data_IF_920989605768
#
_entry.id   IF_920989605768
#
_cell.length_a   1.000
_cell.length_b   1.000
_cell.length_c   1.000
_cell.angle_alpha   90.00
_cell.angle_beta   90.00
_cell.angle_gamma   90.00
#
_symmetry.space_group_name_H-M   'P 1'
#
loop_
_entity.id
_entity.type
_entity.pdbx_description
1 polymer ?
#
# COMPACT_ATOMS: atom_id res chain seq x y z
N UNK A 1 0.46 -6.70 17.88
CA UNK A 1 1.55 -6.08 18.81
C UNK A 1 2.15 -5.24 17.77
N UNK A 2 2.15 -3.87 18.10
CA UNK A 2 3.25 -2.52 17.52
C UNK A 2 4.74 -3.31 17.09
N UNK A 3 4.94 -3.02 15.77
CA UNK A 3 6.21 -3.13 15.30
C UNK A 3 6.76 -1.74 15.26
N UNK A 4 8.22 -2.10 16.79
CA UNK A 4 9.06 -0.57 16.82
C UNK A 4 10.12 -0.75 15.39
N UNK A 5 10.42 -1.29 14.73
CA UNK A 5 11.68 -1.38 13.75
C UNK A 5 11.26 -2.23 12.54
N UNK A 6 10.58 -1.74 11.48
CA UNK A 6 10.96 -2.68 10.30
C UNK A 6 11.43 -4.20 10.18
N UNK A 7 11.20 -4.92 9.77
CA UNK A 7 12.21 -6.28 9.60
C UNK A 7 13.58 -6.50 9.38
N UNK A 8 14.42 -7.15 9.19
CA UNK A 8 15.43 -7.23 8.57
C UNK A 8 15.37 -7.98 7.24
N UNK A 9 14.39 -8.76 6.87
CA UNK A 9 14.37 -9.23 5.53
C UNK A 9 13.29 -8.73 5.01
N UNK A 10 12.26 -7.76 5.26
CA UNK A 10 11.90 -6.96 4.41
C UNK A 10 13.00 -5.51 3.89
N UNK A 11 13.25 -4.96 4.96
CA UNK A 11 14.42 -3.99 4.55
C UNK A 11 15.18 -5.05 3.18
N UNK A 12 15.78 -6.26 3.38
CA UNK A 12 16.85 -7.12 2.28
C UNK A 12 15.96 -7.06 1.01
N UNK A 13 14.76 -7.18 1.07
CA UNK A 13 13.81 -7.83 -0.24
C UNK A 13 13.87 -6.33 -0.72
N UNK A 14 13.10 -4.99 -0.45
CA UNK A 14 13.40 -3.78 -0.54
C UNK A 14 14.85 -3.48 -1.56
N UNK A 15 15.60 -3.59 -0.98
CA UNK A 15 17.40 -3.44 -0.83
C UNK A 15 17.53 -4.34 -1.98
N UNK A 16 17.23 -5.18 -2.39
CA UNK A 16 17.76 -6.31 -3.09
C UNK A 16 16.47 -6.94 -4.39
N UNK A 17 15.72 -6.15 -4.46
CA UNK A 17 14.44 -5.95 -5.03
C UNK A 17 14.29 -6.74 -6.91
N UNK A 18 15.33 -6.77 -7.44
CA UNK A 18 15.64 -6.86 -8.45
C UNK A 18 16.25 -8.29 -8.28
N UNK A 19 17.06 -9.00 -7.43
CA UNK A 19 17.26 -10.35 -7.27
C UNK A 19 16.15 -11.23 -6.53
N UNK A 20 15.25 -10.52 -5.62
CA UNK A 20 14.21 -11.20 -5.13
C UNK A 20 13.05 -11.12 -6.11
N UNK A 21 12.86 -10.67 -7.38
CA UNK A 21 12.19 -10.96 -8.07
C UNK A 21 12.95 -11.91 -9.46
N UNK A 22 14.07 -11.90 -9.27
CA UNK A 22 14.99 -13.04 -9.99
C UNK A 22 14.42 -14.38 -9.54
N UNK A 23 15.08 -14.63 -8.45
CA UNK A 23 15.38 -15.86 -7.43
C UNK A 23 13.79 -16.00 -6.94
N UNK A 24 12.91 -15.54 -6.07
CA UNK A 24 11.91 -15.49 -5.43
C UNK A 24 10.73 -15.71 -5.99
N UNK A 25 10.44 -14.30 -7.07
CA UNK A 25 9.00 -14.25 -7.11
C UNK A 25 9.01 -14.92 -8.75
N UNK A 26 10.13 -15.44 -9.70
CA UNK A 26 10.18 -16.06 -10.98
C UNK A 26 9.75 -17.31 -10.62
N UNK A 27 8.60 -17.84 -11.33
CA UNK A 27 8.40 -18.97 -11.90
C UNK A 27 9.58 -19.59 -11.78
N UNK A 28 10.36 -19.53 -12.29
CA UNK A 28 11.46 -20.16 -12.81
C UNK A 28 12.67 -19.44 -12.05
N UNK A 29 13.15 -19.23 -11.21
CA UNK A 29 14.56 -18.98 -10.93
C UNK A 29 15.67 -19.01 -11.54
N UNK A 30 16.33 -17.88 -11.98
CA UNK A 30 17.25 -17.56 -13.25
C UNK A 30 18.59 -17.93 -11.76
N UNK A 31 19.42 -19.08 -12.15
CA UNK A 31 20.43 -19.17 -11.09
C UNK A 31 21.64 -19.15 -11.65
N UNK A 32 21.89 -18.65 -13.01
CA UNK A 32 23.83 -18.44 -13.40
C UNK A 32 24.59 -17.60 -12.61
N UNK A 33 25.24 -18.37 -12.39
CA UNK A 33 26.46 -17.04 -11.67
C UNK A 33 26.50 -17.55 -9.82
N UNK A 34 25.48 -18.16 -9.39
CA UNK A 34 25.46 -18.35 -8.01
C UNK A 34 25.97 -19.39 -7.26
N UNK A 35 26.69 -19.21 -6.50
CA UNK A 35 27.82 -20.48 -5.62
C UNK A 35 26.95 -21.44 -4.93
N UNK A 36 26.49 -22.76 -5.67
CA UNK A 36 25.56 -23.48 -4.76
C UNK A 36 24.18 -23.37 -5.23
N UNK A 37 23.46 -23.01 -6.16
CA UNK A 37 22.41 -22.32 -6.71
C UNK A 37 20.92 -23.38 -5.34
N UNK A 38 21.19 -24.36 -5.29
CA UNK A 38 20.18 -25.25 -4.20
C UNK A 38 20.21 -24.63 -2.98
N UNK A 39 21.35 -24.36 -2.59
CA UNK A 39 21.54 -23.77 -1.31
C UNK A 39 20.77 -22.24 -0.94
N UNK A 40 21.33 -21.43 -1.82
CA UNK A 40 20.73 -19.99 -2.24
C UNK A 40 19.50 -19.55 -2.56
N UNK A 41 18.95 -20.98 -2.80
CA UNK A 41 17.67 -20.46 -3.50
C UNK A 41 16.62 -20.99 -2.28
N UNK A 42 17.03 -21.90 -1.51
CA UNK A 42 16.61 -22.51 0.02
C UNK A 42 16.30 -21.00 0.84
N UNK A 43 17.57 -20.81 1.19
CA UNK A 43 17.85 -19.25 1.97
C UNK A 43 16.71 -17.84 1.27
N UNK A 44 16.98 -18.07 -0.01
CA UNK A 44 16.24 -17.09 -0.86
C UNK A 44 14.82 -16.85 -0.60
N UNK A 45 14.34 -18.26 -0.42
CA UNK A 45 12.66 -18.47 -0.19
C UNK A 45 12.40 -18.14 1.31
N UNK A 46 13.23 -18.44 2.10
CA UNK A 46 13.24 -18.21 3.69
C UNK A 46 12.93 -16.75 3.62
N UNK A 47 13.54 -16.29 3.22
CA UNK A 47 13.81 -14.45 3.51
C UNK A 47 12.93 -14.04 2.98
N UNK A 48 12.16 -14.28 1.20
CA UNK A 48 11.24 -13.96 0.89
C UNK A 48 9.76 -13.98 1.83
N UNK A 49 9.75 -15.56 2.47
CA UNK A 49 8.77 -15.89 3.18
C UNK A 49 8.34 -15.31 4.90
N UNK A 50 9.86 -14.85 4.99
CA UNK A 50 9.53 -13.99 6.24
C UNK A 50 9.35 -12.31 6.80
N UNK A 51 10.09 -11.84 4.79
CA UNK A 51 9.80 -10.79 4.92
C UNK A 51 8.82 -10.08 4.10
N UNK A 52 7.52 -11.18 3.27
CA UNK A 52 6.09 -11.35 3.46
C UNK A 52 5.44 -11.14 4.70
N UNK A 53 5.75 -11.90 5.50
CA UNK A 53 5.34 -12.04 7.20
C UNK A 53 5.61 -10.24 7.87
N UNK A 54 7.07 -10.18 7.52
CA UNK A 54 7.28 -8.88 8.32
C UNK A 54 6.42 -7.52 7.94
N UNK A 55 6.33 -7.33 6.82
CA UNK A 55 5.56 -6.54 5.73
C UNK A 55 4.07 -6.81 6.49
N UNK A 56 3.34 -8.06 6.51
CA UNK A 56 2.25 -8.19 6.82
C UNK A 56 1.49 -7.50 8.38
N UNK A 57 2.92 -7.79 8.75
CA UNK A 57 2.63 -7.16 10.54
C UNK A 57 2.88 -5.84 10.44
N UNK A 58 3.85 -5.26 9.55
CA UNK A 58 4.11 -3.45 9.46
C UNK A 58 2.90 -3.13 9.14
N UNK A 59 2.41 -3.61 8.21
CA UNK A 59 0.78 -2.76 7.63
C UNK A 59 -0.03 -3.23 8.80
N UNK A 60 0.21 -3.94 9.18
CA UNK A 60 -1.06 -3.86 10.39
C UNK A 60 -1.04 -3.08 11.61
N UNK A 61 0.40 -2.22 11.62
CA UNK A 61 0.25 -1.36 12.70
C UNK A 61 -0.02 0.21 11.70
N UNK A 62 -0.46 -0.07 10.60
CA UNK A 62 -1.16 1.47 9.88
C UNK A 62 -2.73 1.22 9.97
N UNK A 63 -3.32 0.13 10.21
CA UNK A 63 -4.83 -0.23 10.55
C UNK A 63 -5.49 0.82 11.69
N UNK A 64 -4.81 1.07 12.95
CA UNK A 64 -5.59 1.87 14.02
C UNK A 64 -6.14 2.98 13.56
N UNK A 65 -5.01 3.86 12.83
CA UNK A 65 -5.28 5.27 12.69
C UNK A 65 -6.24 5.46 11.47
N UNK A 66 -6.29 4.57 10.38
CA UNK A 66 -6.79 4.58 9.57
C UNK A 66 -8.04 4.24 9.76
N UNK A 67 -8.39 3.44 10.42
CA UNK A 67 -9.98 2.79 10.71
C UNK A 67 -10.82 4.08 11.87
N UNK A 68 -9.89 4.16 13.04
CA UNK A 68 -10.51 5.31 14.09
C UNK A 68 -10.68 6.44 12.98
N UNK A 69 -9.95 7.11 12.01
CA UNK A 69 -10.66 8.62 11.38
C UNK A 69 -11.20 8.09 10.64
N UNK A 70 -11.41 6.87 9.63
CA UNK A 70 -12.58 6.15 8.59
C UNK A 70 -13.83 6.27 9.20
N UNK A 71 -14.00 5.77 10.75
CA UNK A 71 -14.91 5.02 11.48
C UNK A 71 -15.87 6.37 11.94
N UNK A 72 -14.79 7.51 12.14
CA UNK A 72 -15.66 8.92 12.65
C UNK A 72 -16.50 9.40 11.49
N UNK A 73 -15.98 9.55 9.83
CA UNK A 73 -16.22 10.05 9.01
C UNK A 73 -17.51 9.38 7.67
N UNK A 74 -17.47 7.76 8.21
CA UNK A 74 -17.66 7.32 6.97
C UNK A 74 -18.03 6.09 7.41
N UNK A 75 -18.78 4.92 6.59
CA UNK A 75 -18.39 3.33 6.60
C UNK A 75 -17.18 2.89 6.49
N UNK A 76 -16.46 1.86 7.09
CA UNK A 76 -15.08 1.41 6.64
C UNK A 76 -15.36 0.15 7.10
N UNK A 77 -15.00 -1.03 5.75
CA UNK A 77 -14.40 -2.50 6.09
C UNK A 77 -13.02 -2.47 5.61
N UNK A 78 -12.24 -3.81 6.43
CA UNK A 78 -11.18 -4.24 5.85
C UNK A 78 -11.29 -4.93 5.61
N UNK A 79 -10.43 -5.16 4.11
CA UNK A 79 -10.42 -5.95 3.04
C UNK A 79 -9.38 -6.94 3.48
N UNK A 80 -9.53 -7.91 3.65
CA UNK A 80 -8.46 -9.29 3.93
C UNK A 80 -8.35 -10.07 2.74
N UNK A 81 -7.02 -9.22 2.20
CA UNK A 81 -6.74 -10.25 0.87
C UNK A 81 -5.59 -10.66 1.36
N UNK A 82 -5.08 -12.14 0.44
CA UNK A 82 -3.94 -12.55 0.34
C UNK A 82 -2.26 -12.51 0.08
N UNK A 83 -2.85 -11.08 -0.70
CA UNK A 83 -1.47 -10.11 -1.02
C UNK A 83 -0.96 -9.56 -0.07
N UNK A 84 0.34 -9.46 0.54
CA UNK A 84 1.02 -9.41 1.41
C UNK A 84 1.61 -7.97 1.63
N UNK A 85 1.78 -7.42 0.55
CA UNK A 85 2.04 -6.20 0.11
C UNK A 85 1.18 -5.06 0.23
N UNK A 86 -0.25 -4.96 0.25
CA UNK A 86 -1.06 -4.51 0.39
C UNK A 86 -2.01 -4.42 1.22
N UNK A 87 -2.27 -3.36 1.61
CA UNK A 87 -3.15 -3.18 2.59
C UNK A 87 -5.02 -2.38 2.07
N UNK A 88 -6.01 -2.71 2.27
CA UNK A 88 -7.00 -2.40 1.56
C UNK A 88 -7.92 -2.07 2.73
N UNK A 89 -9.12 -0.42 2.07
CA UNK A 89 -10.26 -0.79 2.83
C UNK A 89 -11.31 -0.51 2.28
N UNK A 90 -12.51 -1.05 1.99
CA UNK A 90 -13.84 -0.88 1.21
C UNK A 90 -14.03 1.03 2.22
N UNK A 91 -14.73 1.66 1.59
CA UNK A 91 -14.92 2.75 2.70
C UNK A 91 -15.79 3.76 1.61
N UNK A 92 -17.38 4.24 2.46
CA UNK A 92 -18.39 4.68 1.87
C UNK A 92 -19.10 5.87 2.46
N UNK A 93 -19.87 6.60 1.82
CA UNK A 93 -20.83 7.42 3.17
C UNK A 93 -21.78 6.14 4.11
N UNK A 94 -21.83 7.18 5.30
CA UNK A 94 -22.71 6.54 6.40
C UNK A 94 -24.04 5.95 6.21
N UNK A 95 -24.58 6.49 5.39
CA UNK A 95 -25.77 6.26 4.60
C UNK A 95 -26.28 5.20 3.56
N UNK A 96 -25.19 5.22 2.53
CA UNK A 96 -25.15 4.59 1.41
C UNK A 96 -24.81 2.64 1.60
N UNK A 97 -26.07 2.19 0.78
CA UNK A 97 -26.31 1.07 0.74
C UNK A 97 -25.57 -0.29 0.05
N UNK A 98 -25.03 0.64 -1.21
CA UNK A 98 -24.23 -0.22 -2.38
C UNK A 98 -22.86 0.26 -2.65
N UNK A 99 -22.48 1.74 -2.56
CA UNK A 99 -21.53 2.09 -3.65
C UNK A 99 -20.62 2.40 -2.45
N UNK A 100 -18.99 1.74 -2.57
CA UNK A 100 -17.90 1.94 -1.63
C UNK A 100 -16.75 1.85 -2.71
N UNK A 101 -15.72 3.08 -2.59
CA UNK A 101 -14.42 3.01 -3.01
C UNK A 101 -13.40 2.29 -2.43
N UNK A 102 -12.28 2.12 -2.51
CA UNK A 102 -11.74 1.61 -2.28
C UNK A 102 -10.11 2.42 -1.68
N UNK A 103 -9.76 2.02 -0.41
CA UNK A 103 -8.47 2.89 0.09
C UNK A 103 -7.59 2.19 0.70
N UNK A 104 -6.26 2.17 0.62
CA UNK A 104 -5.24 1.37 1.14
C UNK A 104 -3.98 1.79 1.15
N UNK A 105 -3.17 0.67 1.74
CA UNK A 105 -1.30 0.92 1.40
C UNK A 105 -0.69 0.04 0.95
N UNK A 106 0.06 0.28 -0.17
CA UNK A 106 0.96 -0.44 -0.94
C UNK A 106 2.03 -0.19 -0.78
N UNK A 107 2.82 -1.44 -0.49
CA UNK A 107 4.61 -1.06 -0.51
C UNK A 107 4.78 -0.92 -2.40
N UNK A 108 5.62 -0.26 -2.82
CA UNK A 108 6.24 0.12 -3.76
C UNK A 108 7.61 -0.78 -3.71
N UNK A 109 7.56 -2.00 -4.21
CA UNK A 109 9.21 -2.57 -4.33
C UNK A 109 10.41 -1.63 -5.03
N UNK A 110 9.83 -1.13 -6.38
CA UNK A 110 10.98 -0.44 -6.82
C UNK A 110 11.12 0.52 -6.95
N UNK A 111 10.30 1.55 -5.91
CA UNK A 111 10.63 2.49 -5.43
C UNK A 111 11.09 2.89 -3.95
N UNK A 112 11.00 1.35 -2.93
CA UNK A 112 10.87 1.41 -1.55
C UNK A 112 10.22 2.20 -0.97
N UNK A 113 9.51 2.19 -1.08
CA UNK A 113 8.42 3.29 -0.74
C UNK A 113 6.98 3.14 0.06
N UNK A 114 5.94 3.24 0.65
CA UNK A 114 4.68 3.29 1.12
C UNK A 114 4.25 4.11 0.39
N UNK A 115 3.05 3.69 -0.02
CA UNK A 115 2.15 4.48 -1.18
C UNK A 115 0.70 4.10 -0.39
N UNK A 116 0.11 5.42 0.25
CA UNK A 116 -0.98 5.89 0.84
C UNK A 116 -2.08 5.85 -0.34
N UNK A 117 -3.12 5.02 -1.31
CA UNK A 117 -3.52 5.92 -2.26
C UNK A 117 -5.67 5.35 -2.26
N UNK A 118 -5.97 6.05 -3.15
CA UNK A 118 -7.47 5.78 -3.51
C UNK A 118 -7.68 5.40 -4.87
N UNK A 119 -8.59 4.05 -4.71
CA UNK A 119 -9.52 3.71 -6.20
C UNK A 119 -10.43 3.56 -6.17
N UNK A 120 -11.22 4.20 -7.72
CA UNK A 120 -12.11 4.34 -7.41
C UNK A 120 -12.49 3.34 -8.93
N UNK A 121 -13.84 2.87 -9.30
CA UNK A 121 -14.14 2.39 -10.95
C UNK A 121 -14.61 3.46 -11.55
N UNK A 122 -13.24 3.71 -12.53
CA UNK A 122 -13.59 4.35 -14.12
C UNK A 122 -12.47 4.90 -14.21
N UNK A 123 -11.15 4.20 -14.23
CA UNK A 123 -9.94 4.25 -14.94
C UNK A 123 -9.62 5.75 -14.68
N UNK A 124 -8.64 6.68 -15.58
CA UNK A 124 -8.75 7.90 -15.97
C UNK A 124 -9.46 8.74 -15.51
N UNK A 125 -10.88 8.65 -15.75
CA UNK A 125 -11.64 9.94 -15.39
C UNK A 125 -12.15 9.85 -13.97
N UNK A 126 -12.24 8.74 -13.48
CA UNK A 126 -11.85 8.37 -11.97
C UNK A 126 -10.52 9.00 -11.74
N UNK A 127 -9.93 9.33 -11.95
CA UNK A 127 -8.29 9.67 -11.41
C UNK A 127 -8.37 11.37 -11.42
N UNK A 128 -8.74 12.13 -12.54
CA UNK A 128 -9.33 13.21 -12.76
C UNK A 128 -10.07 13.79 -11.74
N UNK A 129 -11.01 13.32 -11.47
CA UNK A 129 -12.27 13.53 -10.89
C UNK A 129 -11.65 13.48 -9.23
N UNK A 130 -11.14 12.15 -8.91
CA UNK A 130 -10.48 12.07 -7.07
C UNK A 130 -9.23 13.15 -7.08
N UNK A 131 -8.50 13.57 -8.14
CA UNK A 131 -7.93 14.59 -8.09
C UNK A 131 -8.10 16.06 -7.95
N UNK A 132 -9.46 16.39 -8.73
CA UNK A 132 -10.22 17.42 -8.14
C UNK A 132 -10.71 17.59 -6.74
N UNK A 133 -11.24 16.25 -6.32
CA UNK A 133 -11.80 16.73 -5.04
C UNK A 133 -10.80 16.80 -3.86
N UNK A 134 -10.23 16.09 -3.72
CA UNK A 134 -8.93 15.73 -2.82
C UNK A 134 -7.64 16.98 -2.55
N UNK A 135 -7.49 17.56 -4.10
CA UNK A 135 -6.80 18.82 -4.25
C UNK A 135 -5.56 18.19 -3.69
N UNK A 136 -4.31 19.49 -3.30
CA UNK A 136 -3.35 19.15 -2.22
C UNK A 136 -2.41 18.75 -3.43
N UNK A 137 -1.80 18.32 -4.39
CA UNK A 137 -0.47 17.79 -4.90
C UNK A 137 -0.81 16.67 -5.46
N UNK A 138 -2.12 16.12 -5.28
CA UNK A 138 -2.00 14.61 -5.30
C UNK A 138 -1.88 14.29 -6.61
N UNK A 139 -1.26 13.06 -7.25
CA UNK A 139 -0.51 12.34 -8.22
C UNK A 139 -1.51 11.57 -9.08
N UNK A 140 -1.74 11.49 -10.29
CA UNK A 140 -2.12 10.05 -10.73
C UNK A 140 -0.82 9.79 -11.18
N UNK A 141 -0.77 8.40 -11.27
CA UNK A 141 0.16 7.46 -11.00
C UNK A 141 0.65 6.99 -12.76
N UNK A 142 -0.48 7.25 -13.65
CA UNK A 142 -0.20 6.99 -14.96
C UNK A 142 -1.01 5.23 -15.16
N UNK A 143 -1.32 4.71 -14.17
CA UNK A 143 -1.49 3.55 -14.44
C UNK A 143 -2.88 3.65 -15.35
N UNK A 144 -4.23 4.42 -15.17
CA UNK A 144 -5.10 4.70 -15.65
C UNK A 144 -6.17 3.52 -15.33
N UNK A 145 -5.92 3.09 -14.09
CA UNK A 145 -6.46 1.93 -13.30
C UNK A 145 -8.03 2.43 -12.30
N UNK A 146 -7.63 3.68 -12.59
CA UNK A 146 -8.73 4.61 -11.49
C UNK A 146 -8.49 4.86 -10.02
N UNK A 147 -6.76 4.81 -9.96
CA UNK A 147 -5.99 5.34 -8.72
C UNK A 147 -5.44 6.20 -8.88
N UNK A 148 -5.29 6.84 -7.82
CA UNK A 148 -4.83 8.26 -7.24
C UNK A 148 -3.70 7.90 -5.73
N UNK A 149 -3.01 8.37 -5.90
CA UNK A 149 -1.44 8.53 -4.98
C UNK A 149 -2.08 9.40 -3.99
N UNK A 150 -2.01 9.23 -2.35
CA UNK A 150 -1.83 10.78 -1.88
C UNK A 150 -0.43 10.78 -1.57
N UNK A 151 0.02 10.42 -1.40
CA UNK A 151 1.90 10.18 -0.79
C UNK A 151 2.66 9.38 -1.38
N UNK A 152 3.62 9.86 -1.53
CA UNK A 152 5.02 8.52 -1.85
C UNK A 152 6.14 8.88 -0.49
N UNK A 153 6.07 8.04 0.07
CA UNK A 153 6.52 7.75 1.97
C UNK A 153 8.10 6.92 1.42
N UNK A 154 9.56 7.50 1.14
CA UNK A 154 10.20 6.64 1.13
C UNK A 154 10.74 6.10 2.42
N UNK A 155 11.01 4.39 2.54
CA UNK A 155 11.18 3.85 3.64
C UNK A 155 12.82 3.89 3.16
N UNK A 156 13.55 4.45 4.64
CA UNK A 156 14.83 4.31 4.99
C UNK A 156 15.80 3.22 5.01
N UNK A 157 16.17 3.31 3.57
CA UNK A 157 16.81 1.52 2.93
C UNK A 157 18.59 1.80 3.98
N UNK A 158 18.60 1.18 5.12
CA UNK A 158 20.26 1.08 5.72
C UNK A 158 21.11 0.56 4.72
N UNK A 159 22.24 1.54 5.34
CA UNK A 159 23.89 0.67 4.56
C UNK A 159 23.85 -0.72 4.99
N UNK A 160 23.57 -1.01 6.38
CA UNK A 160 23.42 -2.23 7.10
C UNK A 160 22.23 -2.50 7.38
N UNK A 161 21.76 -3.60 7.08
CA UNK A 161 20.24 -4.26 7.44
C UNK A 161 20.09 -4.63 9.32
N UNK A 162 21.25 -4.67 10.01
CA UNK A 162 20.77 -4.40 11.07
C UNK A 162 20.77 -2.89 11.73
N UNK A 163 20.84 -2.33 11.51
CA UNK A 163 20.63 -1.18 11.83
C UNK A 163 19.02 -0.71 11.76
N UNK A 164 18.84 -0.13 12.71
CA UNK A 164 17.04 -0.38 13.33
C UNK A 164 16.53 0.77 11.94
N UNK A 165 14.85 0.64 11.65
CA UNK A 165 14.15 1.34 10.91
C UNK A 165 13.32 1.83 11.99
N UNK A 166 12.83 2.89 12.53
CA UNK A 166 11.54 2.97 13.14
C UNK A 166 10.51 3.40 12.22
N UNK A 167 9.53 2.13 13.39
CA UNK A 167 8.08 2.17 12.05
C UNK A 167 7.32 3.26 12.48
N UNK A 168 7.02 4.30 13.71
CA UNK A 168 6.23 4.71 14.25
C UNK A 168 6.05 6.48 13.30
N UNK A 169 7.56 6.42 12.70
CA UNK A 169 7.43 7.82 11.66
C UNK A 169 6.61 8.11 10.73
N UNK A 170 7.06 6.29 9.83
CA UNK A 170 6.57 5.83 8.32
C UNK A 170 4.83 5.87 8.77
N UNK A 171 4.06 5.17 9.73
CA UNK A 171 3.05 5.14 10.33
C UNK A 171 2.02 6.56 10.32
N UNK A 172 2.85 7.31 11.29
CA UNK A 172 2.64 8.50 11.19
C UNK A 172 2.32 9.49 9.66
N UNK A 173 2.83 9.33 9.17
CA UNK A 173 2.94 9.66 7.47
C UNK A 173 1.80 9.22 7.07
N UNK A 174 1.84 7.89 7.34
CA UNK A 174 0.58 7.53 6.43
C UNK A 174 -0.81 8.16 6.85
N UNK A 175 -0.86 7.85 8.35
CA UNK A 175 -1.91 8.33 8.98
C UNK A 175 -2.65 10.03 8.82
N UNK A 176 -0.86 10.78 8.30
CA UNK A 176 -1.39 12.07 8.35
C UNK A 176 -1.97 12.12 6.43
N UNK A 177 -1.46 11.00 5.43
CA UNK A 177 -1.83 10.93 4.07
C UNK A 177 -3.44 11.21 4.13
N UNK A 178 -3.81 10.26 5.09
CA UNK A 178 -5.52 9.88 5.20
C UNK A 178 -6.22 10.85 6.09
N UNK A 179 -5.46 11.33 7.19
CA UNK A 179 -6.62 12.26 8.40
C UNK A 179 -6.90 13.62 7.93
N UNK A 180 -6.76 13.51 6.50
CA UNK A 180 -7.42 14.89 6.05
C UNK A 180 -8.57 14.81 4.75
N UNK A 181 -8.88 13.63 4.65
CA UNK A 181 -10.49 13.31 4.59
C UNK A 181 -11.47 14.16 5.03
N UNK A 182 -12.79 14.01 4.61
CA UNK A 182 -13.90 14.55 5.13
C UNK A 182 -14.53 13.64 4.77
N UNK A 183 -16.49 14.05 5.91
CA UNK A 183 -17.19 13.64 5.94
C UNK A 183 -17.80 13.95 3.43
N UNK A 184 -16.93 15.09 3.41
CA UNK A 184 -17.85 15.88 2.33
C UNK A 184 -17.04 15.13 0.91
N UNK A 185 -15.33 14.60 1.31
CA UNK A 185 -14.35 14.12 0.44
C UNK A 185 -15.33 12.58 0.26
N UNK A 186 -15.43 12.26 1.30
CA UNK A 186 -15.69 10.70 0.79
C UNK A 186 -17.37 10.43 0.42
N UNK A 187 -18.37 11.31 0.52
CA UNK A 187 -19.53 11.61 -0.22
C UNK A 187 -19.10 12.09 -1.42
N UNK A 188 -18.30 12.87 -2.11
CA UNK A 188 -17.90 13.07 -3.34
C UNK A 188 -17.68 12.16 -4.40
N UNK A 189 -16.34 11.21 -3.19
CA UNK A 189 -15.56 10.32 -4.66
C UNK A 189 -16.63 9.23 -4.29
N UNK A 190 -18.00 8.83 -3.59
CA UNK A 190 -18.95 7.95 -4.13
C UNK A 190 -19.42 8.39 -4.73
N UNK A 191 -19.67 9.50 -5.38
CA UNK A 191 -20.36 10.11 -6.21
C UNK A 191 -19.82 9.99 -7.65
N UNK A 192 -18.56 9.57 -7.60
CA UNK A 192 -17.99 9.89 -8.87
C UNK A 192 -18.13 8.22 -9.70
N UNK A 193 -18.37 7.30 -8.86
CA UNK A 193 -18.99 6.14 -9.00
C UNK A 193 -20.48 5.99 -9.57
N UNK A 194 -21.13 7.31 -9.11
CA UNK A 194 -22.47 6.61 -9.66
C UNK A 194 -22.75 7.64 -10.54
N UNK A 195 -22.36 8.58 -11.79
CA UNK A 195 -22.02 8.81 -12.68
C UNK A 195 -22.05 8.22 -14.11
N UNK A 196 -22.35 6.64 -13.58
CA UNK A 196 -23.23 5.81 -14.66
C UNK A 196 -24.70 6.31 -14.72
N UNK A 197 -24.86 7.37 -16.00
CA UNK A 197 -26.11 7.10 -16.49
C UNK A 197 -25.99 8.04 -17.89
N UNK A 198 -26.56 7.16 -18.93
CA UNK A 198 -26.63 7.63 -19.90
C UNK A 198 -25.21 8.31 -20.87
N UNK A 199 -24.53 7.01 -21.66
CA UNK A 199 -24.13 7.12 -23.31
C UNK A 199 -24.66 5.40 -23.88
#
# INVERSE_FOLDING_TARGET
MVMSNLGECMLFYLKYAAEMERLYEAEEPKVEGLPNPDQVLKQIKLVGDTANREVAEFLETCVPGIEEHFRAISTVQRIRKKDMWVLSFKVGPKKATDRQFWIGVNIDLNQAALIPWVWCRGGRRAEDEMVRILGRGIKVRGWESGTVVLAEIKIPIPERLEEPVECDSLVAKVQQAFASFTERDVAAIDGITTNRGEA
#
